data_IF_323026729178
#
_entry.id   IF_323026729178
#
_cell.length_a   1.000
_cell.length_b   1.000
_cell.length_c   1.000
_cell.angle_alpha   90.00
_cell.angle_beta   90.00
_cell.angle_gamma   90.00
#
_symmetry.space_group_name_H-M   'P 1'
#
loop_
_entity.id
_entity.type
_entity.pdbx_description
1 polymer ?
#
# COMPACT_ATOMS: atom_id res chain seq x y z
N UNK A 1 -4.29 20.53 3.06
CA UNK A 1 -3.19 19.44 3.99
C UNK A 1 -3.02 18.71 3.13
N UNK A 2 -2.07 18.63 2.23
CA UNK A 2 -1.55 17.26 1.78
C UNK A 2 -0.87 16.64 2.79
N UNK A 3 -0.78 15.15 3.44
CA UNK A 3 -0.20 14.38 3.52
C UNK A 3 1.20 13.79 3.48
N UNK A 4 2.12 14.74 3.24
CA UNK A 4 3.66 14.18 2.70
C UNK A 4 3.55 12.71 2.75
N UNK A 5 3.96 11.60 1.55
CA UNK A 5 3.75 10.86 1.51
C UNK A 5 5.46 10.38 1.81
N UNK A 6 6.06 11.11 1.35
CA UNK A 6 7.51 10.91 1.86
C UNK A 6 7.87 10.87 2.98
N UNK A 7 7.84 12.27 4.19
CA UNK A 7 7.70 11.89 5.38
C UNK A 7 6.94 11.17 6.27
N UNK A 8 5.80 10.24 5.61
CA UNK A 8 5.35 9.27 6.70
C UNK A 8 6.12 7.89 5.67
N UNK A 9 6.46 7.45 4.40
CA UNK A 9 7.20 6.58 4.36
C UNK A 9 8.47 6.70 4.35
N UNK A 10 8.99 7.93 5.20
CA UNK A 10 10.42 8.13 5.69
C UNK A 10 10.53 7.67 7.03
N UNK A 11 9.25 7.82 8.11
CA UNK A 11 9.07 7.48 9.06
C UNK A 11 8.65 5.78 9.57
N UNK A 12 8.38 5.19 8.19
CA UNK A 12 8.10 3.87 8.23
C UNK A 12 9.48 3.57 7.78
N UNK A 13 10.42 3.79 6.86
CA UNK A 13 11.60 3.49 6.90
C UNK A 13 12.19 3.43 8.04
N UNK A 14 12.43 4.61 9.15
CA UNK A 14 13.23 4.64 10.16
C UNK A 14 12.84 3.26 11.40
N UNK A 15 11.49 3.18 11.33
CA UNK A 15 10.98 2.44 12.56
C UNK A 15 10.74 1.09 12.17
N UNK A 16 10.88 0.96 10.32
CA UNK A 16 10.77 -1.01 10.35
C UNK A 16 12.12 -1.00 9.40
N UNK A 17 12.82 -0.03 9.05
CA UNK A 17 14.12 -0.58 7.99
C UNK A 17 13.31 -0.31 6.30
N UNK A 18 14.39 -1.32 5.66
CA UNK A 18 13.53 -1.42 4.54
C UNK A 18 12.66 -2.43 4.38
N UNK A 19 11.66 -2.78 5.33
CA UNK A 19 11.01 -3.75 5.23
C UNK A 19 9.47 -3.35 4.40
N UNK A 20 9.47 -2.34 3.95
CA UNK A 20 7.93 -1.46 3.52
C UNK A 20 8.67 -1.18 2.34
N UNK A 21 7.77 -1.10 1.02
CA UNK A 21 8.21 -0.60 -0.33
C UNK A 21 6.64 -0.04 -0.34
N UNK A 22 7.02 1.00 -1.72
CA UNK A 22 5.70 1.41 -2.61
C UNK A 22 5.61 0.69 -3.80
N UNK A 23 4.18 0.34 -3.83
CA UNK A 23 3.48 -0.42 -5.01
C UNK A 23 2.50 0.61 -5.42
N UNK A 24 2.96 -0.10 -7.04
CA UNK A 24 1.69 0.81 -7.69
C UNK A 24 0.08 -0.13 -8.50
N UNK A 25 0.83 -1.68 -7.38
CA UNK A 25 -0.19 -2.22 -7.89
C UNK A 25 -2.01 -1.86 -7.90
N UNK A 26 -2.47 -0.78 -7.75
CA UNK A 26 -3.76 -0.25 -7.83
C UNK A 26 -3.53 0.86 -8.70
N UNK A 27 -2.56 0.45 -9.55
CA UNK A 27 -2.88 1.95 -10.35
C UNK A 27 -3.69 1.63 -11.63
N UNK A 28 -4.65 2.71 -11.81
CA UNK A 28 -6.15 2.85 -12.70
C UNK A 28 -7.28 1.92 -11.80
N UNK A 29 -6.81 2.21 -10.32
CA UNK A 29 -8.27 1.70 -9.00
C UNK A 29 -8.91 0.54 -9.48
N UNK A 30 -7.69 -0.79 -9.95
CA UNK A 30 -8.59 -2.10 -10.55
C UNK A 30 -8.62 -2.73 -9.53
N UNK A 31 -7.52 -2.98 -8.29
CA UNK A 31 -7.93 -3.34 -7.25
C UNK A 31 -8.57 -3.00 -6.14
N UNK A 32 -8.47 -2.26 -6.21
CA UNK A 32 -9.66 -1.29 -4.67
C UNK A 32 -10.00 0.11 -5.54
N UNK A 33 -11.05 0.36 -5.72
CA UNK A 33 -11.40 1.43 -5.89
C UNK A 33 -11.30 2.51 -5.07
N UNK A 34 -11.79 2.40 -3.36
CA UNK A 34 -11.45 2.90 -2.05
C UNK A 34 -9.92 3.41 -1.87
N UNK A 35 -9.23 2.36 -2.67
CA UNK A 35 -7.50 3.09 -2.23
C UNK A 35 -7.10 3.81 -3.56
N UNK A 36 -5.72 4.59 -3.27
CA UNK A 36 -5.44 5.38 -4.23
C UNK A 36 -4.32 4.31 -5.06
N UNK A 37 -4.09 5.15 -6.42
CA UNK A 37 -2.82 4.18 -7.25
C UNK A 37 -1.86 3.44 -6.60
N UNK A 38 -1.01 4.19 -5.99
CA UNK A 38 0.29 4.39 -4.92
C UNK A 38 0.23 3.64 -3.44
N UNK A 39 0.16 2.47 -2.98
CA UNK A 39 0.01 2.05 -1.44
C UNK A 39 1.39 1.20 -1.14
N UNK A 40 1.86 1.51 0.01
CA UNK A 40 2.64 1.11 0.92
C UNK A 40 2.66 -0.19 1.70
N UNK A 41 3.15 -1.14 0.95
CA UNK A 41 3.40 -2.72 1.30
C UNK A 41 4.73 -3.39 1.74
N UNK A 42 4.70 -4.30 2.52
CA UNK A 42 5.65 -5.00 3.09
C UNK A 42 6.52 -5.72 1.75
N UNK A 43 7.87 -5.58 2.01
CA UNK A 43 8.90 -5.77 0.34
C UNK A 43 8.56 -7.02 0.34
N UNK A 44 8.44 -8.54 1.48
CA UNK A 44 8.19 -9.54 1.41
C UNK A 44 6.90 -9.86 0.56
N UNK A 45 5.77 -8.76 0.13
CA UNK A 45 4.33 -9.12 -0.58
C UNK A 45 4.59 -8.19 -1.45
N UNK A 46 4.59 -9.85 -2.84
CA UNK A 46 4.64 -9.17 -3.81
C UNK A 46 2.99 -9.15 -4.71
N UNK A 47 2.98 -8.13 -5.63
CA UNK A 47 1.99 -7.36 -5.96
C UNK A 47 0.83 -8.62 -6.54
N UNK A 48 0.91 -9.31 -7.02
CA UNK A 48 -0.13 -10.72 -7.42
C UNK A 48 -0.89 -10.87 -5.99
N UNK A 49 -0.30 -11.09 -4.76
CA UNK A 49 -0.67 -11.43 -3.50
C UNK A 49 -1.73 -10.24 -3.00
N UNK A 50 -1.36 -8.62 -3.68
CA UNK A 50 -2.13 -8.12 -3.13
C UNK A 50 -3.19 -8.13 -3.89
N UNK A 51 -2.80 -8.67 -4.98
CA UNK A 51 -4.56 -8.66 -5.86
C UNK A 51 -5.21 -9.67 -5.66
N UNK A 52 -4.99 -10.86 -5.09
CA UNK A 52 -5.16 -12.03 -4.95
C UNK A 52 -6.18 -11.43 -3.48
N UNK A 53 -5.61 -10.81 -2.86
CA UNK A 53 -5.71 -10.38 -1.33
C UNK A 53 -6.88 -9.54 -1.08
N UNK A 54 -6.74 -8.45 -2.50
CA UNK A 54 -8.16 -7.70 -2.51
C UNK A 54 -9.37 -8.44 -3.20
N UNK A 55 -9.36 -9.83 -3.92
CA UNK A 55 -10.45 -10.04 -4.20
C UNK A 55 -10.77 -10.88 -3.22
N UNK A 56 -10.67 -11.55 -2.67
CA UNK A 56 -11.11 -12.49 -1.43
C UNK A 56 -11.48 -11.79 0.00
N UNK A 57 -11.74 -10.10 0.02
CA UNK A 57 -11.85 -9.74 1.63
C UNK A 57 -13.34 -8.71 1.08
N UNK A 58 -14.03 -9.00 2.10
CA UNK A 58 -15.38 -8.53 1.94
C UNK A 58 -15.19 -7.65 3.04
N UNK A 59 -14.54 -6.15 2.65
CA UNK A 59 -14.06 -4.98 4.06
C UNK A 59 -13.00 -4.47 3.17
N UNK A 60 -12.02 -5.49 2.37
CA UNK A 60 -10.90 -4.81 2.00
C UNK A 60 -9.59 -3.85 2.98
N UNK A 61 -9.42 -4.68 3.36
CA UNK A 61 -7.95 -4.45 4.49
C UNK A 61 -7.07 -5.00 4.38
N UNK A 62 -6.44 -4.66 3.26
CA UNK A 62 -5.19 -5.27 2.52
C UNK A 62 -4.39 -4.93 3.85
N UNK A 63 -3.07 -6.11 3.86
CA UNK A 63 -1.81 -6.11 4.73
C UNK A 63 -0.95 -4.90 3.99
N UNK A 64 -1.56 -3.87 3.48
CA UNK A 64 -1.01 -2.15 3.42
C UNK A 64 -0.60 -1.66 4.05
N UNK A 65 0.42 -1.21 4.69
CA UNK A 65 0.55 -0.27 6.36
C UNK A 65 0.12 1.12 6.13
N UNK A 66 -0.17 1.74 5.02
CA UNK A 66 -0.69 2.79 4.80
C UNK A 66 -1.56 3.35 3.37
N UNK A 67 -2.01 3.87 2.93
CA UNK A 67 -2.86 4.78 1.76
C UNK A 67 -1.62 5.85 1.44
N UNK A 68 -1.48 6.41 0.19
CA UNK A 68 -0.77 7.64 -0.05
C UNK A 68 -1.98 8.08 -0.96
N UNK A 69 -2.17 9.54 -0.55
CA UNK A 69 -3.44 10.20 -1.14
C UNK A 69 -2.76 10.78 -2.37
#
# INVERSE_FOLDING_TARGET
MAFDSEEEFARLMVRCGDAFRISSVNEGFKVCPSYPEKVIVPKGIGDDYLRISATFRDGSRLPCAKLLP
#
